data_IF_635183320242
#
_entry.id   IF_635183320242
#
_cell.length_a   1.000
_cell.length_b   1.000
_cell.length_c   1.000
_cell.angle_alpha   90.00
_cell.angle_beta   90.00
_cell.angle_gamma   90.00
#
_symmetry.space_group_name_H-M   'P 1'
#
loop_
_entity.id
_entity.type
_entity.pdbx_description
1 polymer ?
#
# COMPACT_ATOMS: atom_id res chain seq x y z
N UNK A 1 0.24 6.54 15.23
CA UNK A 1 1.03 7.46 15.48
C UNK A 1 0.77 8.20 16.58
N UNK A 2 0.20 8.93 16.88
CA UNK A 2 -0.03 9.07 18.33
C UNK A 2 0.34 9.19 19.72
N UNK A 3 -0.21 7.51 19.36
CA UNK A 3 -0.09 6.53 20.86
C UNK A 3 1.47 6.30 20.86
N UNK A 4 1.99 6.20 19.62
CA UNK A 4 3.80 6.11 19.62
C UNK A 4 4.94 6.94 20.38
N UNK A 5 4.08 8.35 20.22
CA UNK A 5 4.85 9.31 21.24
C UNK A 5 3.94 9.84 22.34
N UNK A 6 3.64 9.03 23.04
CA UNK A 6 3.02 9.76 23.72
C UNK A 6 2.20 10.78 24.27
N UNK A 7 1.00 10.85 23.04
CA UNK A 7 0.34 12.40 22.21
C UNK A 7 1.37 13.63 22.40
N UNK A 8 2.78 13.44 22.53
CA UNK A 8 3.26 14.52 22.67
C UNK A 8 3.51 15.37 21.73
N UNK A 9 3.13 16.77 20.90
CA UNK A 9 3.01 17.12 20.23
C UNK A 9 4.17 17.39 19.21
N UNK A 10 5.45 18.06 19.94
CA UNK A 10 6.56 18.26 20.09
C UNK A 10 7.42 17.12 19.48
N UNK A 11 7.24 16.01 19.97
CA UNK A 11 7.67 15.05 19.32
C UNK A 11 7.42 14.20 18.46
N UNK A 12 5.64 13.98 17.68
CA UNK A 12 4.71 14.00 17.14
C UNK A 12 5.52 14.52 15.71
N UNK A 13 5.75 15.95 15.55
CA UNK A 13 6.37 16.60 14.77
C UNK A 13 7.41 16.10 14.21
N UNK A 14 8.55 16.66 15.36
CA UNK A 14 10.24 15.84 15.17
C UNK A 14 9.84 14.53 14.45
N UNK A 15 9.31 13.53 14.94
CA UNK A 15 9.55 12.15 14.61
C UNK A 15 8.74 11.84 13.21
N UNK A 16 7.68 12.24 12.77
CA UNK A 16 6.54 12.27 11.89
C UNK A 16 6.89 11.44 10.82
N UNK A 17 7.61 11.31 10.29
CA UNK A 17 8.24 10.80 9.25
C UNK A 17 8.79 9.15 9.16
N UNK A 18 8.79 9.14 10.70
CA UNK A 18 9.82 7.80 11.24
C UNK A 18 8.12 7.39 11.58
N UNK A 19 6.86 7.82 11.97
CA UNK A 19 6.62 6.82 12.55
C UNK A 19 5.75 5.97 11.86
N UNK A 20 5.26 4.81 12.44
CA UNK A 20 4.99 3.64 11.77
C UNK A 20 4.06 2.91 12.37
N UNK A 21 2.83 2.22 11.29
CA UNK A 21 1.57 1.67 11.59
C UNK A 21 1.98 0.02 10.72
N UNK A 22 2.52 -0.75 11.29
CA UNK A 22 3.32 -1.47 10.98
C UNK A 22 2.20 -2.92 10.88
N UNK A 23 2.41 -4.24 9.67
CA UNK A 23 1.88 -5.01 9.70
C UNK A 23 1.84 -5.92 10.60
N UNK A 24 1.24 -7.09 11.02
CA UNK A 24 0.95 -8.55 11.81
C UNK A 24 2.53 -9.16 11.96
N UNK A 25 3.71 -9.43 12.82
CA UNK A 25 4.54 -10.58 12.65
C UNK A 25 4.09 -11.52 12.03
N UNK A 26 4.71 -12.38 11.46
CA UNK A 26 4.85 -13.71 10.35
C UNK A 26 3.96 -14.58 11.46
N UNK A 27 4.64 -15.09 13.11
CA UNK A 27 3.76 -15.47 14.04
C UNK A 27 2.44 -15.62 13.91
N UNK A 28 1.44 -14.57 13.12
CA UNK A 28 0.30 -14.34 12.89
C UNK A 28 -0.50 -15.16 12.13
N UNK A 29 0.31 -15.45 10.79
CA UNK A 29 0.43 -15.81 8.95
C UNK A 29 -0.64 -14.74 8.84
N UNK A 30 -1.83 -15.52 8.54
CA UNK A 30 -2.93 -14.37 7.69
C UNK A 30 -4.32 -14.54 8.71
N UNK A 31 -4.11 -14.92 9.99
CA UNK A 31 -5.08 -14.53 11.13
C UNK A 31 -4.80 -12.83 11.61
N UNK A 32 -6.26 -12.97 12.47
CA UNK A 32 -6.16 -11.54 13.16
C UNK A 32 -5.35 -11.45 14.50
N UNK A 33 -4.33 -10.71 13.89
CA UNK A 33 -3.78 -10.16 15.28
C UNK A 33 -3.94 -9.34 16.68
N UNK A 34 -3.46 -9.28 17.86
CA UNK A 34 -4.01 -8.10 18.68
C UNK A 34 -3.82 -7.38 18.45
N UNK A 35 -4.70 -6.03 18.51
CA UNK A 35 -4.74 -4.62 17.84
C UNK A 35 -3.62 -3.87 18.09
N UNK A 36 -2.01 -4.04 19.32
CA UNK A 36 -1.06 -3.44 19.61
C UNK A 36 -0.17 -4.53 18.66
N UNK A 37 -0.30 -5.44 18.32
CA UNK A 37 0.76 -6.07 17.52
C UNK A 37 0.18 -6.40 16.03
N UNK A 38 -0.38 -5.12 15.22
CA UNK A 38 -0.28 -4.95 14.11
C UNK A 38 -2.06 -5.47 13.93
N UNK A 39 -3.12 -5.32 14.93
CA UNK A 39 -4.67 -5.62 14.39
C UNK A 39 -5.05 -4.16 13.71
N UNK A 40 -4.45 -2.86 14.39
CA UNK A 40 -4.62 -1.41 13.93
C UNK A 40 -4.32 -1.69 12.36
N UNK A 41 -3.29 -2.35 12.13
CA UNK A 41 -3.19 -2.35 10.52
C UNK A 41 -4.28 -2.48 9.41
N UNK A 42 -4.64 -4.28 10.30
CA UNK A 42 -5.73 -4.74 9.63
C UNK A 42 -7.05 -3.84 9.33
N UNK A 43 -7.48 -3.52 10.52
CA UNK A 43 -8.22 -2.12 10.14
C UNK A 43 -8.57 -1.58 9.67
N UNK A 44 -7.23 -0.26 9.55
CA UNK A 44 -6.58 0.53 8.62
C UNK A 44 -6.89 0.37 7.11
N UNK A 45 -6.13 -1.01 6.79
CA UNK A 45 -6.04 -1.96 5.46
C UNK A 45 -7.59 -2.30 5.01
N UNK A 46 -8.13 -2.76 5.69
CA UNK A 46 -9.97 -2.92 5.13
C UNK A 46 -10.46 -1.37 5.16
N UNK A 47 -10.80 -0.74 5.82
CA UNK A 47 -11.09 0.75 5.38
C UNK A 47 -10.52 1.59 4.63
N UNK A 48 -9.03 1.56 4.22
CA UNK A 48 -8.14 1.88 2.84
C UNK A 48 -8.89 1.39 1.43
N UNK A 49 -9.13 -0.31 1.89
CA UNK A 49 -9.55 -0.64 0.36
C UNK A 49 -11.05 -0.25 0.09
N UNK A 50 -11.94 -0.12 1.29
CA UNK A 50 -13.11 -0.11 0.78
C UNK A 50 -12.71 1.52 0.24
N UNK A 51 -12.30 2.35 1.07
CA UNK A 51 -12.42 4.03 -0.03
C UNK A 51 -11.68 3.57 -1.02
N UNK A 52 -10.60 3.11 -1.30
CA UNK A 52 -10.24 3.00 -2.83
C UNK A 52 -11.53 2.30 -3.44
N UNK A 53 -11.89 1.37 -3.13
CA UNK A 53 -12.75 0.65 -4.01
C UNK A 53 -14.08 1.47 -4.36
N UNK A 54 -14.75 2.19 -3.11
CA UNK A 54 -16.00 2.87 -3.50
C UNK A 54 -15.64 4.67 -4.29
N UNK A 55 -14.23 5.04 -4.53
CA UNK A 55 -13.90 5.67 -5.31
C UNK A 55 -13.75 5.73 -6.52
N UNK A 56 -13.17 4.68 -6.33
CA UNK A 56 -13.31 3.64 -8.27
C UNK A 56 -15.01 3.96 -8.64
N UNK A 57 -15.63 2.87 -7.93
CA UNK A 57 -17.52 2.51 -8.04
C UNK A 57 -17.64 4.50 -8.33
N UNK A 58 -17.19 5.36 -7.72
CA UNK A 58 -18.49 6.72 -7.69
C UNK A 58 -17.23 7.58 -9.24
N UNK A 59 -15.81 7.24 -9.72
CA UNK A 59 -15.68 7.40 -10.98
C UNK A 59 -16.19 7.09 -12.05
N UNK A 60 -16.26 5.50 -12.25
CA UNK A 60 -17.12 4.99 -13.10
C UNK A 60 -18.89 5.22 -12.89
N UNK A 61 -19.20 5.95 -11.88
CA UNK A 61 -20.79 6.44 -12.06
C UNK A 61 -20.69 7.80 -12.63
N UNK A 62 -19.78 8.34 -12.41
CA UNK A 62 -19.72 10.27 -13.00
C UNK A 62 -19.36 9.85 -14.32
N UNK A 63 -18.54 8.97 -15.13
CA UNK A 63 -18.41 9.02 -16.37
C UNK A 63 -19.31 8.81 -17.42
N UNK A 64 -20.25 7.65 -16.62
CA UNK A 64 -21.69 7.02 -16.92
C UNK A 64 -23.02 8.46 -16.64
N UNK A 65 -22.90 8.87 -15.94
CA UNK A 65 -23.92 10.10 -15.70
C UNK A 65 -23.92 11.22 -16.26
N UNK A 66 -22.27 11.38 -16.68
CA UNK A 66 -21.91 12.73 -18.03
C UNK A 66 -21.66 12.00 -19.52
N UNK A 67 -22.54 10.59 -19.93
CA UNK A 67 -21.99 9.95 -20.81
C UNK A 67 -20.58 9.79 -21.76
N UNK A 68 -19.71 9.95 -20.70
CA UNK A 68 -18.40 9.49 -21.17
C UNK A 68 -17.82 8.51 -21.16
N UNK A 69 -16.94 7.87 -22.02
CA UNK A 69 -15.96 6.72 -21.96
C UNK A 69 -15.47 6.38 -20.59
N UNK A 70 -15.33 5.21 -20.21
CA UNK A 70 -14.85 4.87 -19.28
C UNK A 70 -12.69 5.06 -18.82
N UNK A 71 -12.30 5.31 -20.12
CA UNK A 71 -11.14 5.32 -19.73
C UNK A 71 -9.99 5.67 -18.64
N UNK A 72 -10.94 6.51 -17.81
CA UNK A 72 -9.74 7.12 -16.52
C UNK A 72 -10.28 6.08 -15.16
N UNK A 73 -11.33 5.61 -15.26
CA UNK A 73 -12.29 4.67 -14.87
C UNK A 73 -11.17 3.36 -14.63
N UNK A 74 -10.83 2.56 -15.89
CA UNK A 74 -10.13 1.82 -16.04
C UNK A 74 -8.44 2.05 -15.77
N UNK A 75 -8.15 3.33 -15.99
CA UNK A 75 -6.99 3.51 -15.68
C UNK A 75 -6.22 3.17 -14.06
N UNK A 76 -7.25 4.17 -13.26
CA UNK A 76 -7.89 4.03 -11.71
C UNK A 76 -7.81 2.20 -11.83
N UNK A 77 -8.20 1.40 -12.35
CA UNK A 77 -7.98 -0.15 -11.69
C UNK A 77 -7.10 -0.04 -11.62
N UNK A 78 -6.01 0.04 -13.00
CA UNK A 78 -4.90 -0.69 -12.98
C UNK A 78 -3.92 -0.17 -11.81
N UNK A 79 -4.06 1.19 -11.26
CA UNK A 79 -3.63 1.70 -9.92
C UNK A 79 -4.13 0.96 -8.86
N UNK A 80 -5.16 0.57 -8.51
CA UNK A 80 -5.96 -0.08 -7.85
C UNK A 80 -5.13 -1.81 -7.77
N UNK A 81 -5.37 -2.41 -8.62
CA UNK A 81 -4.43 -3.72 -8.92
C UNK A 81 -3.24 -3.35 -8.23
N UNK A 82 -2.27 -2.47 -8.41
CA UNK A 82 -0.67 -2.68 -7.82
C UNK A 82 -0.71 -2.53 -6.32
N UNK A 83 -1.93 -1.55 -5.34
CA UNK A 83 -2.11 -1.49 -4.51
C UNK A 83 -2.47 -2.93 -3.46
N UNK A 84 -3.12 -3.47 -4.50
CA UNK A 84 -3.62 -4.69 -3.93
C UNK A 84 -2.64 -5.67 -4.27
N UNK A 85 -2.37 -5.82 -4.53
CA UNK A 85 -0.97 -6.97 -5.60
C UNK A 85 0.01 -6.87 -4.08
N UNK A 86 0.63 -5.37 -3.85
CA UNK A 86 1.20 -5.54 -2.74
C UNK A 86 1.30 -5.66 -1.19
N UNK A 87 -0.28 -5.14 -1.07
CA UNK A 87 -0.82 -4.91 0.15
C UNK A 87 -2.36 -6.43 0.57
N UNK A 88 -2.26 -6.79 -0.10
CA UNK A 88 -3.38 -8.47 -0.20
C UNK A 88 -2.67 -9.76 -0.70
N UNK A 89 -2.92 -9.21 -2.32
CA UNK A 89 -2.94 -11.06 -2.67
C UNK A 89 -1.66 -11.17 -2.56
N UNK A 90 -0.53 -10.54 -2.86
CA UNK A 90 1.00 -11.18 -2.51
C UNK A 90 0.97 -11.60 -1.04
N UNK A 91 0.52 -11.09 0.26
CA UNK A 91 0.50 -11.71 1.17
C UNK A 91 -0.20 -13.04 1.49
N UNK A 92 -1.51 -12.96 0.95
CA UNK A 92 -2.38 -14.21 1.09
C UNK A 92 -1.43 -15.16 0.30
N UNK A 93 -0.53 -15.01 -1.07
CA UNK A 93 -0.12 -16.01 -1.77
C UNK A 93 1.04 -16.41 -0.74
N UNK A 94 2.15 -15.42 0.41
CA UNK A 94 2.57 -15.76 1.07
C UNK A 94 2.67 -16.28 1.96
N UNK A 95 1.19 -16.50 2.83
CA UNK A 95 1.11 -17.11 3.64
C UNK A 95 0.99 -16.35 5.03
N UNK A 96 1.09 -14.57 5.04
CA UNK A 96 1.78 -13.51 5.81
C UNK A 96 1.11 -12.23 5.40
N UNK A 97 0.57 -11.67 6.37
CA UNK A 97 0.42 -10.10 6.53
C UNK A 97 1.96 -9.45 6.71
N UNK A 98 2.34 -10.36 7.31
CA UNK A 98 4.20 -9.03 7.97
C UNK A 98 4.67 -9.05 6.15
N UNK A 99 4.06 -9.70 4.81
CA UNK A 99 4.66 -9.33 3.60
C UNK A 99 4.59 -8.08 3.46
N UNK A 100 2.97 -7.70 3.77
CA UNK A 100 2.51 -6.42 3.16
C UNK A 100 2.87 -4.95 3.50
N UNK A 101 3.04 -3.73 3.07
CA UNK A 101 3.82 -2.15 2.96
C UNK A 101 3.06 -1.94 4.33
N UNK A 102 3.81 -1.41 5.29
CA UNK A 102 3.25 -0.81 6.72
C UNK A 102 3.32 0.95 6.29
N UNK A 103 2.18 1.31 7.13
CA UNK A 103 1.90 2.65 6.99
C UNK A 103 2.57 4.03 6.97
N UNK A 104 3.59 4.48 7.16
CA UNK A 104 4.64 5.35 7.38
C UNK A 104 5.35 6.06 6.24
N UNK A 105 5.87 7.28 6.60
CA UNK A 105 6.49 7.84 5.69
C UNK A 105 7.78 7.28 5.15
N UNK A 106 8.68 6.97 5.99
CA UNK A 106 10.06 6.43 5.68
C UNK A 106 9.70 4.46 5.81
N UNK A 107 8.88 4.28 7.06
CA UNK A 107 8.55 3.03 6.97
C UNK A 107 8.06 2.15 6.25
N UNK A 108 7.15 3.26 4.76
CA UNK A 108 7.21 2.66 3.50
C UNK A 108 8.19 2.52 2.30
N UNK A 109 8.92 3.15 2.43
CA UNK A 109 10.64 3.70 1.86
C UNK A 109 11.73 2.79 2.30
N UNK A 110 11.47 2.01 3.60
CA UNK A 110 12.47 0.90 4.44
C UNK A 110 11.89 -0.02 3.55
N UNK A 111 10.74 -0.32 3.97
CA UNK A 111 9.66 -1.86 3.26
C UNK A 111 10.45 -2.14 1.81
N UNK A 112 10.08 -0.88 0.13
CA UNK A 112 10.41 -1.05 -0.73
C UNK A 112 11.64 -1.68 -0.94
N UNK A 113 13.00 -0.94 -0.20
CA UNK A 113 14.29 -1.72 -0.51
C UNK A 113 14.33 -2.71 0.35
N UNK A 114 13.76 -3.27 1.99
CA UNK A 114 13.88 -4.90 1.76
C UNK A 114 13.48 -5.39 1.08
N UNK A 115 11.92 -5.68 0.50
CA UNK A 115 11.39 -6.17 -0.79
C UNK A 115 12.31 -6.31 -1.28
N UNK A 116 13.33 -5.17 -2.72
CA UNK A 116 13.93 -5.52 -3.22
C UNK A 116 15.42 -6.43 -3.04
N UNK A 117 16.30 -6.20 -1.18
CA UNK A 117 17.12 -7.04 -0.60
C UNK A 117 16.42 -8.36 -0.69
N UNK A 118 15.72 -8.70 -0.16
CA UNK A 118 14.27 -9.83 0.15
C UNK A 118 15.09 -10.66 -1.09
N UNK A 119 14.80 -10.30 -2.16
CA UNK A 119 14.03 -10.63 -3.64
C UNK A 119 15.39 -10.80 -4.28
N UNK A 120 16.47 -10.34 -3.84
CA UNK A 120 17.77 -11.03 -4.81
C UNK A 120 17.94 -9.48 -5.86
N UNK A 121 17.41 -8.43 -5.53
CA UNK A 121 17.75 -7.33 -6.30
C UNK A 121 16.60 -7.21 -7.38
N UNK A 122 15.68 -6.17 -7.09
CA UNK A 122 14.65 -6.10 -8.11
C UNK A 122 15.35 -5.72 -9.75
N UNK A 123 16.17 -4.97 -9.89
CA UNK A 123 16.69 -4.58 -11.32
C UNK A 123 17.01 -6.01 -12.10
N UNK A 124 16.53 -6.75 -11.98
CA UNK A 124 17.03 -8.52 -12.47
C UNK A 124 15.73 -8.55 -13.06
N UNK A 125 14.38 -8.29 -12.15
CA UNK A 125 12.75 -8.42 -12.48
C UNK A 125 12.46 -7.79 -13.60
N UNK A 126 12.10 -8.53 -15.19
CA UNK A 126 11.97 -7.97 -15.88
C UNK A 126 10.52 -6.72 -16.11
N UNK A 127 9.20 -7.39 -15.36
CA UNK A 127 8.15 -6.65 -14.71
C UNK A 127 8.49 -5.72 -14.43
N UNK A 128 9.90 -5.39 -13.17
CA UNK A 128 10.18 -4.06 -12.56
C UNK A 128 10.99 -3.08 -13.73
N UNK A 129 11.80 -3.55 -14.92
CA UNK A 129 12.31 -2.89 -15.48
C UNK A 129 11.15 -2.58 -16.55
N UNK A 130 10.16 -3.38 -16.68
CA UNK A 130 9.18 -2.89 -17.95
C UNK A 130 8.28 -1.32 -17.54
N UNK A 131 7.83 -1.66 -15.65
CA UNK A 131 7.31 -0.64 -15.11
C UNK A 131 8.41 0.71 -15.11
N UNK A 132 9.39 0.74 -15.10
CA UNK A 132 10.37 1.80 -15.09
C UNK A 132 10.52 2.00 -16.81
N UNK A 133 10.49 1.49 -17.70
CA UNK A 133 10.45 2.13 -19.02
C UNK A 133 9.09 2.54 -18.96
N UNK A 134 7.76 2.43 -18.43
CA UNK A 134 6.77 2.77 -18.56
C UNK A 134 6.54 3.83 -17.65
N UNK A 135 7.16 4.16 -16.76
CA UNK A 135 7.27 5.57 -15.55
C UNK A 135 8.39 6.38 -16.66
N UNK A 136 9.11 5.93 -17.31
CA UNK A 136 9.87 7.15 -17.76
C UNK A 136 9.17 7.82 -18.83
N UNK A 137 8.51 6.51 -19.78
CA UNK A 137 7.92 6.93 -21.22
C UNK A 137 6.68 7.52 -20.77
N UNK A 138 6.03 8.13 -19.76
CA UNK A 138 4.94 8.64 -19.19
C UNK A 138 4.95 10.33 -18.82
N UNK A 139 6.14 10.66 -19.00
CA UNK A 139 6.82 11.77 -18.40
C UNK A 139 7.56 12.13 -19.63
N UNK A 140 7.59 11.67 -21.05
CA UNK A 140 8.09 11.63 -21.84
C UNK A 140 7.42 12.11 -23.21
N UNK A 141 6.24 11.46 -23.14
CA UNK A 141 5.43 11.45 -23.72
C UNK A 141 4.24 12.79 -23.39
#
# INVERSE_FOLDING_TARGET
FWAQVDYSPGVFFRDLFWLALEPPGPEYGLGFAPLNDGGWWLIASFFFLVGCCTWWVRTYNRATALNMGHHVAWAFAALLWLILVLGLFRPILMGSWSEAVPYGIFPHLDWTNLFSITHGNLFYNPFHALSIAFLYGSALL
#
